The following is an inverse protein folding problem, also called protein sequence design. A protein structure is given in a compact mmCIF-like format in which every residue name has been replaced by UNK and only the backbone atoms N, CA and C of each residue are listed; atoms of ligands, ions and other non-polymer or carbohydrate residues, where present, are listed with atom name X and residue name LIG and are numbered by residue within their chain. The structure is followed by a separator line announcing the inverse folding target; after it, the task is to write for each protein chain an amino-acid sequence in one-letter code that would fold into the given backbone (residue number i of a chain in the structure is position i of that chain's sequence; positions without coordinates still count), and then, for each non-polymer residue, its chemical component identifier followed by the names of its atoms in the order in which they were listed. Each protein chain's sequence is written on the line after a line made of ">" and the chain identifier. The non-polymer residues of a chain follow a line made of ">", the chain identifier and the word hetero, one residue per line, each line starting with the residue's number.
data_IF_639888406210
#
_entry.id   IF_639888406210
#
_cell.length_a   1.000
_cell.length_b   1.000
_cell.length_c   1.000
_cell.angle_alpha   90.00
_cell.angle_beta   90.00
_cell.angle_gamma   90.00
#
_symmetry.space_group_name_H-M   'P 1'
#
loop_
_entity.id
_entity.type
_entity.pdbx_description
1 polymer ?
#
# COMPACT_ATOMS: atom_id res chain seq x y z
N UNK A 1 3.71 19.65 -4.77
CA UNK A 1 4.91 19.80 -5.13
C UNK A 1 5.23 18.01 -5.39
N UNK A 2 4.95 17.56 -6.38
CA UNK A 2 5.27 16.31 -6.70
C UNK A 2 5.95 15.49 -6.37
N UNK A 3 5.79 14.62 -5.46
CA UNK A 3 6.91 13.82 -4.92
C UNK A 3 7.28 12.93 -5.64
N UNK A 4 6.49 12.36 -6.67
CA UNK A 4 7.06 11.18 -8.02
C UNK A 4 6.63 11.75 -8.89
N UNK A 5 7.47 11.02 -10.24
CA UNK A 5 7.19 11.63 -12.03
C UNK A 5 6.70 10.64 -12.19
N UNK A 6 6.00 10.57 -13.51
CA UNK A 6 5.59 9.88 -13.98
C UNK A 6 6.65 8.13 -14.53
N UNK A 7 7.48 8.34 -14.54
CA UNK A 7 8.63 7.20 -14.76
C UNK A 7 8.59 6.70 -13.32
N UNK A 8 8.66 7.16 -12.36
CA UNK A 8 9.16 6.61 -10.74
C UNK A 8 7.79 5.49 -10.59
N UNK A 9 6.16 5.90 -11.32
CA UNK A 9 5.22 4.69 -10.78
C UNK A 9 5.23 3.86 -11.69
N UNK A 10 6.20 3.91 -13.30
CA UNK A 10 6.43 2.46 -13.85
C UNK A 10 7.39 1.70 -13.40
N UNK A 11 7.99 2.28 -12.61
CA UNK A 11 9.21 1.30 -12.12
C UNK A 11 8.47 1.18 -10.67
N UNK A 12 7.82 1.24 -10.14
CA UNK A 12 6.85 0.74 -8.60
C UNK A 12 6.41 -0.76 -9.31
N UNK A 13 5.61 -0.62 -10.76
CA UNK A 13 4.66 -2.06 -11.39
C UNK A 13 5.52 -3.11 -11.85
N UNK A 14 6.78 -2.85 -12.15
CA UNK A 14 7.62 -3.69 -12.49
C UNK A 14 8.42 -4.02 -11.46
N UNK A 15 8.23 -4.52 -9.90
CA UNK A 15 9.01 -4.84 -8.40
C UNK A 15 8.30 -6.16 -8.34
N UNK A 16 9.15 -7.49 -8.60
CA UNK A 16 8.63 -8.36 -8.60
C UNK A 16 8.23 -8.67 -7.10
N UNK A 17 6.84 -8.92 -7.06
CA UNK A 17 5.61 -9.04 -5.71
C UNK A 17 5.85 -10.16 -5.31
N UNK A 18 7.35 -10.64 -4.66
CA UNK A 18 7.40 -12.48 -4.39
C UNK A 18 6.89 -12.52 -3.01
N UNK A 19 6.55 -10.94 -2.36
CA UNK A 19 5.32 -11.22 -0.96
C UNK A 19 4.23 -11.39 -1.40
N UNK A 20 3.52 -11.34 -2.51
CA UNK A 20 1.56 -11.73 -3.07
C UNK A 20 2.45 -13.46 -3.29
N UNK A 21 3.27 -13.31 -3.98
CA UNK A 21 3.38 -15.12 -4.40
C UNK A 21 3.42 -16.26 -2.77
N UNK A 22 4.19 -15.38 -1.95
CA UNK A 22 4.00 -16.35 -1.11
C UNK A 22 2.99 -16.43 -0.19
N UNK A 23 2.26 -15.40 -0.37
CA UNK A 23 0.42 -15.27 0.54
C UNK A 23 0.05 -16.23 -0.17
N UNK A 24 -0.62 -15.65 -1.49
CA UNK A 24 -1.22 -16.31 -2.30
C UNK A 24 -0.90 -17.97 -2.35
N UNK A 25 0.46 -18.49 -1.92
CA UNK A 25 0.96 -20.27 -1.70
C UNK A 25 0.25 -20.47 -0.50
N UNK A 26 0.79 -19.85 0.87
CA UNK A 26 -0.19 -20.04 1.78
C UNK A 26 -1.14 -20.07 1.96
N UNK A 27 -1.72 -19.35 1.62
CA UNK A 27 -3.50 -19.35 1.44
C UNK A 27 -4.19 -20.60 0.67
N UNK A 28 -3.16 -21.13 -0.55
CA UNK A 28 -3.52 -21.74 -1.51
C UNK A 28 -3.19 -23.37 -0.91
N UNK A 29 -2.27 -23.07 0.60
CA UNK A 29 -1.66 -24.34 1.28
C UNK A 29 -3.01 -24.46 2.59
N UNK A 30 -4.22 -23.97 2.70
CA UNK A 30 -4.69 -23.33 3.64
C UNK A 30 -4.48 -22.83 4.96
N UNK A 31 -2.58 -22.53 5.07
CA UNK A 31 -1.98 -22.24 6.33
C UNK A 31 -2.49 -20.68 6.66
N UNK A 32 -3.21 -20.04 5.85
CA UNK A 32 -3.26 -18.89 6.14
C UNK A 32 -5.16 -18.43 5.54
N UNK A 33 -6.09 -18.25 6.26
CA UNK A 33 -7.13 -17.91 5.88
C UNK A 33 -7.52 -16.38 4.85
N UNK A 34 -8.50 -16.30 4.38
CA UNK A 34 -8.80 -14.98 3.37
C UNK A 34 -8.16 -13.62 4.34
N UNK A 35 -8.43 -13.63 6.02
CA UNK A 35 -8.64 -12.60 6.99
C UNK A 35 -7.08 -12.01 6.97
N UNK A 36 -6.56 -13.65 7.49
CA UNK A 36 -4.94 -13.36 7.25
C UNK A 36 -4.05 -12.80 6.27
N UNK A 37 -4.77 -13.20 5.26
CA UNK A 37 -3.85 -12.41 3.63
C UNK A 37 -4.13 -11.43 3.14
N UNK A 38 -5.38 -11.18 3.52
CA UNK A 38 -5.67 -9.36 3.48
C UNK A 38 -5.05 -8.79 4.76
N UNK A 39 -4.89 -9.15 5.69
CA UNK A 39 -4.70 -8.55 7.25
C UNK A 39 -3.06 -8.04 6.94
N UNK A 40 -2.65 -8.79 6.36
CA UNK A 40 -0.82 -8.91 6.01
C UNK A 40 -0.29 -7.81 4.89
N UNK A 41 -1.73 -8.27 3.85
CA UNK A 41 -1.23 -7.13 2.97
C UNK A 41 -1.84 -5.91 3.29
N UNK A 42 -2.97 -5.29 4.20
CA UNK A 42 -3.12 -4.33 4.59
C UNK A 42 -2.36 -3.98 6.00
N UNK A 43 -1.11 -4.68 6.43
CA UNK A 43 -0.77 -4.20 8.07
C UNK A 43 0.51 -3.57 7.16
N UNK A 44 0.97 -3.83 5.84
CA UNK A 44 1.82 -2.92 5.52
C UNK A 44 1.69 -1.75 4.84
N UNK A 45 0.71 -1.73 4.07
CA UNK A 45 -0.34 -1.17 3.45
C UNK A 45 -0.20 0.71 4.90
N UNK A 46 -1.18 0.14 5.78
CA UNK A 46 -1.15 0.68 7.14
C UNK A 46 -0.28 1.44 7.32
N UNK A 47 0.78 0.85 8.24
CA UNK A 47 2.48 1.37 8.33
C UNK A 47 2.88 1.95 7.06
N UNK A 48 2.41 2.04 6.16
CA UNK A 48 3.30 3.59 4.66
C UNK A 48 2.25 4.49 5.03
N UNK A 49 1.17 3.94 5.11
CA UNK A 49 0.22 5.50 5.21
C UNK A 49 0.39 6.29 6.89
N UNK A 50 0.39 5.29 8.13
CA UNK A 50 0.97 6.15 9.07
C UNK A 50 2.39 6.71 9.04
N UNK A 51 3.36 5.92 8.42
CA UNK A 51 5.13 6.99 7.99
C UNK A 51 4.84 8.08 7.63
N UNK A 52 4.00 8.05 6.46
CA UNK A 52 3.96 9.14 5.22
C UNK A 52 3.10 10.24 5.87
N UNK A 53 1.79 10.33 6.61
CA UNK A 53 1.65 10.72 7.78
C UNK A 53 2.59 11.72 8.79
N UNK A 54 3.39 10.50 9.78
CA UNK A 54 4.55 11.22 10.70
C UNK A 54 5.20 11.92 9.38
N UNK A 55 6.04 11.67 8.61
CA UNK A 55 6.76 12.68 7.81
C UNK A 55 6.18 13.63 7.17
N UNK A 56 4.82 13.97 7.80
CA UNK A 56 4.31 15.46 6.90
C UNK A 56 3.87 14.96 5.42
N UNK A 57 3.74 14.47 4.80
CA UNK A 57 3.09 13.93 3.29
C UNK A 57 2.08 14.03 2.83
N UNK A 58 0.92 13.31 4.18
CA UNK A 58 0.06 13.41 4.29
C UNK A 58 -0.61 13.90 5.38
N UNK A 59 -1.59 15.02 5.43
CA UNK A 59 -2.64 15.27 6.61
C UNK A 59 -3.59 14.01 6.94
N UNK A 60 -4.15 14.42 8.18
CA UNK A 60 -5.10 13.53 9.14
C UNK A 60 -5.97 13.36 8.18
N UNK A 61 -6.43 14.04 7.36
CA UNK A 61 -7.48 13.80 6.48
C UNK A 61 -7.15 13.24 4.96
N UNK A 62 -5.94 12.77 4.31
CA UNK A 62 -5.56 12.04 3.63
C UNK A 62 -5.13 11.03 3.77
N UNK A 63 -4.36 10.51 5.32
CA UNK A 63 -4.05 9.43 5.87
C UNK A 63 -5.23 8.78 5.91
N UNK A 64 -6.71 9.19 6.30
CA UNK A 64 -7.81 8.80 6.38
C UNK A 64 -8.27 7.84 5.01
N UNK A 65 -8.41 8.98 4.20
CA UNK A 65 -9.37 8.42 2.69
C UNK A 65 -8.36 7.41 2.53
N UNK A 66 -6.79 7.43 2.31
CA UNK A 66 -6.23 6.50 2.27
C UNK A 66 -6.34 5.11 2.70
N UNK A 67 -6.38 4.81 3.93
CA UNK A 67 -6.87 4.23 4.25
C UNK A 67 -8.57 3.32 4.06
N UNK A 68 -9.25 4.52 3.77
CA UNK A 68 -10.50 3.67 3.33
C UNK A 68 -10.54 3.38 2.33
N UNK A 69 -9.96 4.24 1.27
CA UNK A 69 -10.05 3.85 -0.23
C UNK A 69 -8.99 3.17 -0.96
N UNK A 70 -7.95 2.49 0.16
CA UNK A 70 -7.02 2.30 -0.27
C UNK A 70 -6.08 2.85 -1.87
N UNK A 71 -5.32 2.24 -2.45
CA UNK A 71 -3.69 2.35 -2.93
C UNK A 71 -3.85 3.58 -3.73
N UNK A 72 -5.38 3.82 -4.92
CA UNK A 72 -6.13 4.96 -5.42
C UNK A 72 -6.20 6.36 -4.53
N UNK A 73 -6.41 6.38 -3.45
CA UNK A 73 -6.62 7.43 -2.95
C UNK A 73 -5.22 7.82 -2.20
N UNK A 74 -4.10 7.42 -1.41
CA UNK A 74 -2.66 7.27 -1.66
C UNK A 74 -2.05 7.67 -3.03
N UNK A 75 -2.18 7.37 -4.34
CA UNK A 75 -1.46 7.84 -5.11
C UNK A 75 -2.19 9.45 -5.26
N UNK A 76 -3.23 9.35 -5.72
CA UNK A 76 -4.12 10.61 -5.37
C UNK A 76 -3.33 11.66 -4.31
N UNK A 77 -3.69 11.51 -3.12
CA UNK A 77 -3.03 12.59 -2.14
C UNK A 77 -1.26 12.69 -2.41
N UNK A 78 -0.75 12.00 -2.89
CA UNK A 78 0.67 11.91 -2.93
C UNK A 78 1.19 12.88 -3.96
N UNK A 79 0.54 12.89 -5.04
CA UNK A 79 0.59 13.15 -6.38
C UNK A 79 0.66 15.19 -6.82
N UNK A 80 -0.49 15.81 -5.94
CA UNK A 80 -0.07 17.05 -5.61
C UNK A 80 0.73 18.21 -4.88
#
# INVERSE_FOLDING_TARGET
>A
MSVMTKADAKKFMEMEDRMIDILDYLHAKNIMNADDHRGILLGGYFRLVEFLKKKGHLNARQAKEALQDGFDSLITSLSV
#
